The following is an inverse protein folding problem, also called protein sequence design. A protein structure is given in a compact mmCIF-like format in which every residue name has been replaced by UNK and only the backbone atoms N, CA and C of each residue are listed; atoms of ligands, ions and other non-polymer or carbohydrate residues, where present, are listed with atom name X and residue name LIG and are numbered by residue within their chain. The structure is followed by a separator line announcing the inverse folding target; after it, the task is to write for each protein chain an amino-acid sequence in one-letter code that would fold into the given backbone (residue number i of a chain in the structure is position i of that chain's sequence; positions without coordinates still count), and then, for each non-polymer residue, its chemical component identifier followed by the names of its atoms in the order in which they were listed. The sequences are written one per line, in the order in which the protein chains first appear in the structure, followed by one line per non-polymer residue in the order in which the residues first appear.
data_IF_644883114864
#
_entry.id   IF_644883114864
#
_cell.length_a   1.000
_cell.length_b   1.000
_cell.length_c   1.000
_cell.angle_alpha   90.00
_cell.angle_beta   90.00
_cell.angle_gamma   90.00
#
_symmetry.space_group_name_H-M   'P 1'
#
loop_
_entity.id
_entity.type
_entity.pdbx_description
1 polymer ?
#
# COMPACT_ATOMS: atom_id res chain seq x y z
N UNK A 1 2.72 15.41 -30.42
CA UNK A 1 2.02 14.28 -28.80
C UNK A 1 2.54 14.51 -28.01
N UNK A 2 4.03 15.25 -27.77
CA UNK A 2 4.44 15.37 -26.09
C UNK A 2 3.56 15.45 -24.76
N UNK A 3 2.64 16.53 -24.91
CA UNK A 3 1.96 16.91 -24.30
C UNK A 3 1.52 16.05 -22.98
N UNK A 4 0.63 14.66 -24.46
CA UNK A 4 -0.43 14.11 -23.25
C UNK A 4 0.16 12.80 -22.52
N UNK A 5 1.82 12.63 -23.19
CA UNK A 5 2.54 11.61 -22.52
C UNK A 5 3.27 12.28 -20.86
N UNK A 6 3.44 13.34 -20.95
CA UNK A 6 3.49 13.86 -19.94
C UNK A 6 2.37 14.18 -18.90
N UNK A 7 0.65 14.30 -18.78
CA UNK A 7 0.06 14.62 -18.72
C UNK A 7 -0.06 13.07 -17.99
N UNK A 8 -0.39 12.02 -18.67
CA UNK A 8 0.07 10.59 -18.09
C UNK A 8 0.91 10.03 -17.13
N UNK A 9 1.76 10.31 -17.66
CA UNK A 9 3.32 10.62 -16.10
C UNK A 9 3.18 11.58 -14.68
N UNK A 10 2.36 12.20 -14.94
CA UNK A 10 1.52 12.71 -13.67
C UNK A 10 0.10 12.29 -12.90
N UNK A 11 -0.15 11.49 -13.52
CA UNK A 11 -1.21 10.90 -13.32
C UNK A 11 -0.89 9.76 -12.65
N UNK A 12 0.10 9.00 -13.05
CA UNK A 12 0.79 7.76 -12.63
C UNK A 12 1.41 8.15 -11.39
N UNK A 13 1.74 9.46 -11.16
CA UNK A 13 2.67 9.58 -9.67
C UNK A 13 1.10 9.91 -8.33
N UNK A 14 0.29 8.93 -9.10
CA UNK A 14 -0.83 9.37 -7.65
C UNK A 14 -0.24 9.09 -6.17
N UNK A 15 -0.65 9.94 -5.81
CA UNK A 15 -0.56 9.79 -4.13
C UNK A 15 0.24 9.10 -3.73
N UNK A 16 1.29 9.00 -3.33
CA UNK A 16 2.43 7.95 -2.71
C UNK A 16 2.05 8.05 -1.20
N UNK A 17 0.67 7.16 -0.44
CA UNK A 17 0.69 6.50 0.49
C UNK A 17 2.07 5.69 1.12
N UNK A 18 2.27 5.62 2.44
CA UNK A 18 3.39 5.01 3.29
C UNK A 18 2.15 4.14 3.90
N UNK A 19 2.08 2.50 3.73
CA UNK A 19 1.52 1.77 4.60
C UNK A 19 2.58 1.69 6.16
N UNK A 20 2.12 1.90 6.58
CA UNK A 20 1.93 1.48 8.21
C UNK A 20 1.12 0.55 8.89
N UNK A 21 2.45 -0.29 9.85
CA UNK A 21 1.66 -1.15 10.98
C UNK A 21 0.90 0.02 11.93
N UNK A 22 -0.72 -1.03 11.96
CA UNK A 22 -1.17 0.07 13.29
C UNK A 22 -0.92 -0.72 15.22
N UNK A 23 -0.16 -1.22 14.52
CA UNK A 23 0.37 -2.06 16.38
C UNK A 23 1.77 -1.30 16.62
N UNK A 24 2.84 -1.02 15.49
CA UNK A 24 3.99 -0.57 15.83
C UNK A 24 4.47 0.36 15.21
N UNK A 25 3.84 1.16 14.10
CA UNK A 25 3.90 2.30 13.11
C UNK A 25 4.98 1.67 12.71
N UNK A 26 5.51 1.02 12.16
CA UNK A 26 6.71 0.48 11.61
C UNK A 26 6.02 0.78 9.96
N UNK A 27 6.95 1.05 9.38
CA UNK A 27 6.61 1.54 7.39
C UNK A 27 7.24 -0.01 7.25
N UNK A 28 6.85 -0.43 6.01
CA UNK A 28 6.83 -1.94 5.37
C UNK A 28 6.20 -3.24 5.84
N UNK A 29 4.74 -2.76 6.05
CA UNK A 29 4.06 -4.08 5.93
C UNK A 29 3.94 -3.95 4.46
N UNK A 30 3.75 -5.37 4.44
CA UNK A 30 3.54 -6.46 3.15
C UNK A 30 2.44 -7.16 2.90
N UNK A 31 1.90 -6.99 1.96
CA UNK A 31 0.88 -7.82 1.34
C UNK A 31 0.86 -9.29 1.27
N UNK A 32 0.28 -10.13 2.23
CA UNK A 32 0.42 -11.89 2.06
C UNK A 32 -0.94 -11.99 1.84
N UNK A 33 -1.32 -12.55 0.77
CA UNK A 33 -2.13 -13.71 0.35
C UNK A 33 -2.07 -13.43 -1.02
N UNK A 34 -2.85 -14.86 -1.61
CA UNK A 34 -2.51 -15.54 -3.00
C UNK A 34 -4.04 -14.72 -3.94
N UNK A 35 -5.31 -14.58 -3.14
CA UNK A 35 -6.37 -14.58 -4.06
C UNK A 35 -6.66 -13.27 -3.75
N UNK A 36 -6.02 -11.77 -3.43
CA UNK A 36 -5.79 -10.50 -3.02
C UNK A 36 -6.89 -9.99 -4.40
N UNK A 37 -7.93 -8.86 -3.62
CA UNK A 37 -8.85 -8.10 -3.92
C UNK A 37 -10.12 -8.46 -5.04
N UNK A 38 -10.34 -9.76 -5.34
CA UNK A 38 -11.37 -10.32 -5.78
C UNK A 38 -12.18 -10.86 -5.03
N UNK A 39 -11.62 -11.80 -4.15
CA UNK A 39 -12.11 -12.66 -3.51
C UNK A 39 -12.05 -12.93 -2.06
N UNK A 40 -10.64 -11.88 -1.54
CA UNK A 40 -10.65 -11.37 -0.07
C UNK A 40 -9.88 -10.24 0.28
N UNK A 41 -10.12 -9.91 1.34
CA UNK A 41 -9.56 -8.08 1.48
C UNK A 41 -8.07 -8.74 1.73
N UNK A 42 -7.25 -7.56 1.26
CA UNK A 42 -6.07 -7.58 1.64
C UNK A 42 -5.59 -8.08 2.69
N UNK A 43 -4.45 -8.95 2.71
CA UNK A 43 -3.89 -9.53 4.59
C UNK A 43 -2.34 -8.62 4.37
N UNK A 44 -2.04 -8.15 5.43
CA UNK A 44 -0.99 -7.38 5.36
C UNK A 44 0.15 -8.03 6.86
N UNK A 45 1.15 -8.20 6.49
CA UNK A 45 2.29 -8.86 7.52
C UNK A 45 3.27 -7.66 7.76
N UNK A 46 3.46 -6.97 9.20
CA UNK A 46 4.76 -6.55 9.42
C UNK A 46 5.48 -7.75 9.83
N UNK A 47 7.04 -7.65 9.13
CA UNK A 47 8.10 -7.96 9.46
C UNK A 47 8.41 -7.55 10.87
N UNK A 48 8.36 -6.30 11.57
CA UNK A 48 8.87 -5.74 12.71
C UNK A 48 7.92 -6.29 14.19
N UNK A 49 7.07 -6.67 14.03
CA UNK A 49 6.19 -6.77 15.62
C UNK A 49 4.91 -8.28 15.11
N UNK A 50 4.91 -8.71 13.66
CA UNK A 50 4.28 -10.06 13.22
C UNK A 50 3.05 -10.01 13.39
N UNK A 51 2.24 -8.38 13.25
CA UNK A 51 0.95 -8.01 13.15
C UNK A 51 0.48 -8.92 11.68
N UNK A 52 -0.61 -9.46 11.58
CA UNK A 52 -0.68 -10.32 10.58
C UNK A 52 -2.50 -9.49 10.55
N UNK A 53 -3.52 -8.85 9.39
CA UNK A 53 -4.79 -8.24 9.41
C UNK A 53 -4.51 -7.85 7.98
N UNK A 54 -5.76 -6.93 7.50
CA UNK A 54 -6.56 -6.19 6.84
C UNK A 54 -6.14 -4.70 7.15
N UNK A 55 -6.05 -4.06 8.46
CA UNK A 55 -5.48 -2.97 8.51
C UNK A 55 -4.59 -2.49 8.53
N UNK A 56 -4.40 -1.35 7.90
CA UNK A 56 -2.52 -0.54 7.64
C UNK A 56 -3.04 1.01 7.94
N UNK A 57 -2.13 1.60 8.33
CA UNK A 57 -2.69 3.06 8.01
C UNK A 57 -1.98 3.75 7.34
N UNK A 58 -2.60 4.83 6.64
CA UNK A 58 -2.22 5.07 5.40
C UNK A 58 -1.50 6.53 5.59
N UNK A 59 -0.76 6.94 5.51
CA UNK A 59 -0.28 8.51 5.64
C UNK A 59 0.13 8.76 4.32
N UNK A 60 -0.46 9.87 4.36
CA UNK A 60 -0.11 10.79 3.08
C UNK A 60 1.54 11.26 2.56
N UNK A 61 2.63 11.16 2.03
CA UNK A 61 3.81 11.70 1.58
C UNK A 61 3.73 12.79 0.64
#
# INVERSE_FOLDING_TARGET
MGKLIQTLKRLRRGRRFVALCPRCGSGGVRQVSSLNGWLTPPRYLCPKCGYMGTLIIERET
#
